data_IF_660480769692
#
_entry.id   IF_660480769692
#
_cell.length_a   1.000
_cell.length_b   1.000
_cell.length_c   1.000
_cell.angle_alpha   90.00
_cell.angle_beta   90.00
_cell.angle_gamma   90.00
#
_symmetry.space_group_name_H-M   'P 1'
#
loop_
_entity.id
_entity.type
_entity.pdbx_description
1 polymer ?
#
# COMPACT_ATOMS: atom_id res chain seq x y z
N UNK A 1 43.46 13.39 2.69
CA UNK A 1 42.10 12.74 2.53
C UNK A 1 41.34 12.94 2.08
N UNK A 2 41.40 12.03 1.01
CA UNK A 2 39.17 12.32 -0.37
C UNK A 2 38.93 11.48 0.83
N UNK A 3 37.39 12.32 1.19
CA UNK A 3 36.20 11.84 1.64
C UNK A 3 35.41 11.27 0.42
N UNK A 4 35.46 9.86 0.05
CA UNK A 4 34.32 9.77 -0.74
C UNK A 4 32.96 9.88 -0.38
N UNK A 5 32.40 10.78 -0.78
CA UNK A 5 30.57 11.30 -0.08
C UNK A 5 30.31 10.23 -1.37
N UNK A 6 30.36 8.92 -0.95
CA UNK A 6 28.79 7.68 -1.20
C UNK A 6 27.40 8.52 -0.91
N UNK A 7 27.34 9.11 -2.36
CA UNK A 7 25.82 9.45 -2.38
C UNK A 7 24.82 8.17 -2.51
N UNK A 8 24.27 7.93 -1.23
CA UNK A 8 23.67 6.98 -1.52
C UNK A 8 22.14 7.74 -1.65
N UNK A 9 21.89 7.53 -3.20
CA UNK A 9 20.47 7.51 -3.96
C UNK A 9 19.31 6.49 -3.05
N UNK A 10 19.38 6.98 -1.92
CA UNK A 10 18.06 6.84 -1.09
C UNK A 10 17.12 7.06 -2.35
N UNK A 11 16.54 6.08 -3.05
CA UNK A 11 15.01 6.44 -3.35
C UNK A 11 14.34 6.15 -2.20
N UNK A 12 14.03 7.65 -2.28
CA UNK A 12 12.75 7.94 -1.19
C UNK A 12 11.74 7.55 -1.72
N UNK A 13 11.09 6.08 -1.90
CA UNK A 13 9.77 5.73 -1.82
C UNK A 13 9.13 7.14 -0.85
N UNK A 14 8.04 7.40 -1.95
CA UNK A 14 7.22 9.04 -1.96
C UNK A 14 6.45 8.29 -1.12
N UNK A 15 5.90 8.52 0.65
CA UNK A 15 5.68 8.10 1.49
C UNK A 15 4.02 9.29 1.40
N UNK A 16 3.21 8.37 1.93
CA UNK A 16 1.50 9.25 1.44
C UNK A 16 1.19 9.47 2.93
N UNK A 17 0.60 10.71 2.88
CA UNK A 17 0.70 11.49 3.95
C UNK A 17 -0.92 10.22 4.58
N UNK A 18 -0.98 10.44 5.80
CA UNK A 18 -1.92 10.11 6.50
C UNK A 18 -3.14 9.72 6.08
N UNK A 19 -3.95 10.51 5.72
CA UNK A 19 -4.99 10.78 4.83
C UNK A 19 -5.66 10.04 3.18
N UNK A 20 -4.62 10.11 2.85
CA UNK A 20 -3.89 9.18 1.74
C UNK A 20 -3.70 7.01 2.12
N UNK A 21 -3.11 7.12 3.20
CA UNK A 21 -2.92 6.14 3.93
C UNK A 21 -4.21 5.38 4.40
N UNK A 22 -5.10 6.25 5.30
CA UNK A 22 -6.04 5.76 5.82
C UNK A 22 -7.34 5.34 4.28
N UNK A 23 -7.16 6.19 3.08
CA UNK A 23 -8.41 6.34 2.43
C UNK A 23 -8.42 4.55 1.29
N UNK A 24 -6.56 4.63 1.29
CA UNK A 24 -6.25 3.12 1.03
C UNK A 24 -6.41 2.10 1.82
N UNK A 25 -6.33 1.77 2.83
CA UNK A 25 -6.63 1.00 4.07
C UNK A 25 -8.13 0.85 3.89
N UNK A 26 -9.08 2.00 4.18
CA UNK A 26 -10.85 2.12 4.17
C UNK A 26 -11.14 0.59 2.65
N UNK A 27 -10.07 1.21 1.72
CA UNK A 27 -10.69 0.82 0.38
C UNK A 27 -10.75 -1.21 0.07
N UNK A 28 -9.36 -0.95 0.96
CA UNK A 28 -8.78 -1.87 0.97
C UNK A 28 -9.79 -3.48 2.18
N UNK A 29 -10.48 -2.59 3.30
CA UNK A 29 -11.32 -3.34 4.10
C UNK A 29 -12.46 -3.85 2.87
N UNK A 30 -12.82 -2.91 2.32
CA UNK A 30 -14.18 -2.47 1.56
C UNK A 30 -14.05 -3.85 0.75
N UNK A 31 -12.88 -3.91 0.21
CA UNK A 31 -13.18 -4.85 -0.91
C UNK A 31 -12.69 -6.15 -0.16
N UNK A 32 -12.23 -6.40 0.65
CA UNK A 32 -12.48 -7.75 1.74
C UNK A 32 -13.45 -7.88 2.30
N UNK A 33 -14.40 -6.88 2.82
CA UNK A 33 -16.03 -7.11 2.62
C UNK A 33 -16.77 -7.72 1.54
N UNK A 34 -16.41 -7.43 -0.11
CA UNK A 34 -16.88 -7.68 -1.24
C UNK A 34 -16.41 -9.33 -1.30
N UNK A 35 -15.24 -9.81 -1.28
CA UNK A 35 -14.66 -10.80 -0.96
C UNK A 35 -15.67 -11.92 0.16
N UNK A 36 -16.48 -11.54 1.03
CA UNK A 36 -16.98 -12.03 1.93
C UNK A 36 -18.22 -12.45 0.90
N UNK A 37 -18.80 -11.89 0.22
CA UNK A 37 -20.24 -11.69 -0.07
C UNK A 37 -20.24 -12.87 -1.60
N UNK A 38 -21.32 -13.26 -1.63
CA UNK A 38 -21.49 -14.03 -3.42
C UNK A 38 -20.84 -13.16 -4.32
N UNK A 39 -20.20 -13.71 -5.24
CA UNK A 39 -19.35 -13.50 -6.23
C UNK A 39 -19.25 -14.60 -7.68
N UNK A 40 -19.07 -13.80 -8.73
CA UNK A 40 -18.76 -14.58 -10.10
C UNK A 40 -17.36 -14.59 -9.93
N UNK A 41 -17.27 -15.87 -10.77
CA UNK A 41 -15.54 -16.55 -10.44
C UNK A 41 -14.79 -15.09 -11.19
N UNK A 42 -15.32 -14.34 -12.37
CA UNK A 42 -14.15 -12.77 -12.87
C UNK A 42 -13.95 -11.79 -11.80
N UNK A 43 -15.71 -11.46 -11.10
CA UNK A 43 -15.74 -10.73 -10.06
C UNK A 43 -14.73 -11.29 -8.83
N UNK A 44 -14.67 -11.99 -8.25
CA UNK A 44 -13.74 -12.67 -7.19
C UNK A 44 -11.95 -12.40 -7.71
N UNK A 45 -11.80 -12.55 -9.16
CA UNK A 45 -10.39 -13.08 -9.69
C UNK A 45 -9.87 -11.03 -9.84
N UNK A 46 -10.96 -10.48 -10.41
CA UNK A 46 -10.50 -8.69 -9.55
C UNK A 46 -10.72 -8.04 -8.74
N UNK A 47 -11.38 -8.76 -7.70
CA UNK A 47 -11.41 -8.39 -5.87
C UNK A 47 -9.99 -8.61 -5.49
N UNK A 48 -9.31 -10.09 -6.46
CA UNK A 48 -8.14 -10.18 -5.56
C UNK A 48 -7.15 -9.16 -6.05
N UNK A 49 -7.16 -9.40 -7.39
CA UNK A 49 -5.88 -8.28 -7.81
C UNK A 49 -5.96 -7.03 -7.12
N UNK A 50 -7.40 -6.41 -7.02
CA UNK A 50 -7.31 -4.64 -6.69
C UNK A 50 -6.69 -5.10 -4.82
N UNK A 51 -7.32 -5.96 -4.28
CA UNK A 51 -6.84 -6.21 -3.00
C UNK A 51 -5.36 -6.19 -2.95
N UNK A 52 -4.79 -6.98 -3.52
CA UNK A 52 -3.44 -7.58 -3.62
C UNK A 52 -2.76 -6.02 -4.12
N UNK A 53 -2.62 -4.82 -4.93
CA UNK A 53 -2.62 -3.69 -5.59
C UNK A 53 -2.35 -2.66 -4.56
N UNK A 54 -3.83 -2.73 -3.34
CA UNK A 54 -4.05 -2.21 -2.52
C UNK A 54 -2.46 -2.21 -1.21
N UNK A 55 -2.73 -3.65 -1.27
CA UNK A 55 -2.07 -3.88 -0.02
C UNK A 55 -0.74 -3.96 -0.14
N UNK A 56 0.08 -3.65 -1.77
CA UNK A 56 1.21 -3.56 -1.84
C UNK A 56 1.53 -2.04 -2.71
N UNK A 57 0.66 -0.93 -2.09
CA UNK A 57 0.65 0.30 -2.26
C UNK A 57 0.84 0.95 -0.55
N UNK A 58 0.18 -0.04 -0.04
CA UNK A 58 0.12 0.29 1.78
C UNK A 58 1.37 0.11 2.33
N UNK A 59 2.12 -1.16 1.91
CA UNK A 59 3.46 -1.63 2.16
C UNK A 59 4.77 -0.80 2.10
N UNK A 60 4.71 0.17 0.55
CA UNK A 60 5.31 0.46 0.00
C UNK A 60 5.46 2.64 0.17
N UNK A 61 4.10 2.82 0.53
CA UNK A 61 3.96 3.97 0.67
C UNK A 61 3.57 4.57 2.05
N UNK A 62 2.99 3.99 3.13
CA UNK A 62 1.85 4.00 4.37
C UNK A 62 3.10 3.20 5.07
N UNK A 63 4.32 3.44 5.24
CA UNK A 63 5.26 3.49 6.35
C UNK A 63 4.37 3.95 7.89
N UNK A 64 4.47 2.99 8.90
CA UNK A 64 3.60 3.62 9.90
C UNK A 64 4.47 4.41 10.93
N UNK A 65 4.37 5.92 11.04
CA UNK A 65 5.32 6.59 11.67
C UNK A 65 4.32 5.34 13.28
N UNK A 66 5.61 5.35 13.77
CA UNK A 66 5.72 4.29 15.37
C UNK A 66 4.85 4.80 15.62
N UNK A 67 3.42 4.92 16.59
CA UNK A 67 3.36 5.14 17.85
C UNK A 67 4.85 5.57 18.83
N UNK A 68 4.62 6.56 19.13
CA UNK A 68 5.43 7.24 20.21
C UNK A 68 5.28 6.15 21.41
#
# INVERSE_FOLDING_TARGET
>A
MLLMLVTFSSYATVQFSREQCQQLNQQRKDIRQQLRQPYTAEQGQQLQAEHKALMRLLQLHCKNPQPK
#
